data_IF_722209025053
#
_entry.id   IF_722209025053
#
_cell.length_a   1.000
_cell.length_b   1.000
_cell.length_c   1.000
_cell.angle_alpha   90.00
_cell.angle_beta   90.00
_cell.angle_gamma   90.00
#
_symmetry.space_group_name_H-M   'P 1'
#
loop_
_entity.id
_entity.type
_entity.pdbx_description
1 polymer ?
#
# COMPACT_ATOMS: atom_id res chain seq x y z
N UNK A 1 34.92 11.62 8.60
CA UNK A 1 33.76 11.22 9.68
C UNK A 1 32.63 10.94 8.88
N UNK A 2 32.05 11.46 8.50
CA UNK A 2 30.97 11.30 7.77
C UNK A 2 31.18 10.25 6.91
N UNK A 3 31.69 9.82 5.92
CA UNK A 3 32.36 9.05 4.97
C UNK A 3 31.98 7.52 5.49
N UNK A 4 33.09 7.72 7.03
CA UNK A 4 33.24 6.61 7.53
C UNK A 4 32.27 5.70 7.99
N UNK A 5 31.16 6.87 8.47
CA UNK A 5 29.67 6.26 9.26
C UNK A 5 28.82 5.97 7.84
N UNK A 6 28.88 6.49 6.76
CA UNK A 6 28.06 6.24 5.94
C UNK A 6 28.94 4.48 5.10
N UNK A 7 30.20 4.24 4.79
CA UNK A 7 30.30 3.20 4.45
C UNK A 7 30.61 1.73 5.54
N UNK A 8 30.54 2.40 6.87
CA UNK A 8 29.98 1.22 7.89
C UNK A 8 28.81 1.18 8.01
N UNK A 9 27.74 2.01 7.49
CA UNK A 9 26.29 1.47 7.71
C UNK A 9 25.99 0.48 6.68
N UNK A 10 26.57 0.70 5.21
CA UNK A 10 26.24 -0.20 4.03
C UNK A 10 27.28 -1.55 4.63
N UNK A 11 28.25 -1.88 5.13
CA UNK A 11 29.01 -2.99 5.50
C UNK A 11 28.08 -3.99 6.49
N UNK A 12 27.10 -3.23 7.52
CA UNK A 12 27.01 -3.66 8.48
C UNK A 12 25.61 -4.36 8.07
N UNK A 13 24.76 -3.66 7.12
CA UNK A 13 23.75 -4.30 6.42
C UNK A 13 23.58 -5.32 7.03
N UNK A 14 22.20 -6.02 7.69
CA UNK A 14 20.83 -4.90 7.99
C UNK A 14 21.48 -4.71 9.45
N UNK A 15 22.36 -4.80 10.32
CA UNK A 15 22.64 -3.94 11.52
C UNK A 15 22.78 -2.66 11.52
N UNK A 16 21.92 -2.17 12.36
CA UNK A 16 22.49 -0.11 12.37
C UNK A 16 23.63 0.47 12.91
N UNK A 17 24.14 1.09 12.44
CA UNK A 17 25.29 1.88 13.61
C UNK A 17 24.78 2.86 14.23
N UNK A 18 24.44 2.54 15.87
CA UNK A 18 24.13 3.65 16.59
C UNK A 18 25.16 4.73 16.79
N UNK A 19 24.62 6.26 17.67
CA UNK A 19 25.34 6.90 17.86
C UNK A 19 26.41 6.19 18.83
N UNK A 20 26.34 5.49 19.89
CA UNK A 20 27.09 5.06 20.87
C UNK A 20 28.19 4.11 20.35
N UNK A 21 27.92 3.42 18.84
CA UNK A 21 29.27 2.96 18.12
C UNK A 21 29.93 3.95 17.46
N UNK A 22 29.12 4.59 16.81
CA UNK A 22 29.67 5.59 16.26
C UNK A 22 30.80 6.25 17.12
N UNK A 23 30.21 7.07 18.10
CA UNK A 23 31.29 7.64 19.74
C UNK A 23 32.54 6.62 19.87
N UNK A 24 32.30 5.22 20.02
CA UNK A 24 33.52 3.76 20.25
C UNK A 24 34.32 4.17 18.95
N UNK A 25 34.08 4.13 17.95
CA UNK A 25 34.68 3.71 16.74
C UNK A 25 35.29 4.99 16.06
N UNK A 26 34.59 6.06 16.23
CA UNK A 26 35.45 7.30 15.76
C UNK A 26 36.51 7.83 17.18
N UNK A 27 36.23 7.45 18.31
CA UNK A 27 36.85 8.30 19.76
C UNK A 27 36.14 9.45 19.51
N UNK A 28 35.36 10.07 19.57
CA UNK A 28 34.47 11.14 19.49
C UNK A 28 33.74 11.29 20.71
N UNK A 29 33.21 12.39 21.57
CA UNK A 29 32.08 12.28 21.73
C UNK A 29 30.91 12.20 22.02
N UNK A 30 30.24 11.27 22.99
CA UNK A 30 28.27 11.22 22.23
C UNK A 30 27.50 12.16 21.37
N UNK A 31 27.94 13.27 22.05
CA UNK A 31 26.81 14.48 21.43
C UNK A 31 27.57 14.87 20.40
N UNK A 32 28.66 14.78 19.63
CA UNK A 32 29.36 15.03 17.94
C UNK A 32 28.89 13.48 17.35
N UNK A 33 28.70 11.99 17.98
CA UNK A 33 28.21 10.97 17.42
C UNK A 33 27.00 11.36 17.27
N UNK A 34 26.06 11.73 18.14
CA UNK A 34 24.31 11.63 17.74
C UNK A 34 24.27 12.78 16.81
N UNK A 35 25.30 13.84 16.93
CA UNK A 35 24.64 14.77 15.78
C UNK A 35 25.25 14.34 14.24
N UNK A 36 26.58 13.37 14.16
CA UNK A 36 26.87 12.99 13.10
C UNK A 36 25.75 12.14 12.52
N UNK A 37 25.10 11.17 13.19
CA UNK A 37 23.89 10.42 13.21
C UNK A 37 22.73 11.07 12.77
N UNK A 38 22.76 12.23 13.05
CA UNK A 38 21.25 12.74 12.46
C UNK A 38 21.85 13.43 11.09
N UNK A 39 22.94 13.58 10.85
CA UNK A 39 23.49 14.32 9.51
C UNK A 39 22.76 13.33 8.59
N UNK A 40 23.60 12.22 8.77
CA UNK A 40 23.38 11.00 8.27
C UNK A 40 21.89 10.28 8.16
N UNK A 41 20.95 10.66 8.59
CA UNK A 41 19.78 10.23 8.38
C UNK A 41 18.76 11.23 7.98
N UNK A 42 19.07 12.89 8.29
CA UNK A 42 18.63 13.69 7.28
C UNK A 42 19.26 13.28 5.78
N UNK A 43 20.67 13.07 5.42
CA UNK A 43 20.87 12.78 4.08
C UNK A 43 20.13 11.57 3.76
N UNK A 44 20.15 10.25 4.19
CA UNK A 44 19.23 9.78 3.73
C UNK A 44 17.59 10.04 3.38
N UNK A 45 17.14 10.34 4.11
CA UNK A 45 15.42 11.41 3.92
C UNK A 45 15.59 12.12 2.58
N UNK A 46 17.10 12.44 2.32
CA UNK A 46 16.87 13.36 1.17
C UNK A 46 17.28 12.89 0.08
N UNK A 47 17.80 11.67 -0.02
CA UNK A 47 18.53 10.68 -1.18
C UNK A 47 17.47 9.69 -1.40
N UNK A 48 16.88 9.49 -0.77
CA UNK A 48 15.53 8.01 -0.66
C UNK A 48 14.50 8.40 -1.89
N UNK A 49 14.18 9.57 -2.38
CA UNK A 49 13.41 9.62 -3.22
C UNK A 49 13.95 9.53 -4.46
N UNK A 50 15.32 9.64 -4.55
CA UNK A 50 16.10 9.41 -6.48
C UNK A 50 15.48 7.59 -6.10
N UNK A 51 16.32 6.46 -5.20
CA UNK A 51 15.82 5.04 -5.38
C UNK A 51 14.33 4.97 -5.84
N UNK A 52 13.07 5.67 -4.84
CA UNK A 52 12.02 5.56 -5.10
C UNK A 52 11.60 6.07 -6.37
N UNK A 53 11.81 7.19 -7.29
CA UNK A 53 11.57 7.24 -8.68
C UNK A 53 12.16 6.00 -9.81
N UNK A 54 13.31 5.75 -9.26
CA UNK A 54 13.51 4.49 -10.25
C UNK A 54 13.05 3.69 -10.03
N UNK A 55 12.30 3.11 -8.88
CA UNK A 55 11.72 2.03 -8.93
C UNK A 55 10.74 2.19 -9.39
N UNK A 56 9.57 3.42 -9.31
CA UNK A 56 8.86 3.67 -10.08
C UNK A 56 8.93 3.79 -11.62
N UNK A 57 10.04 4.37 -11.84
CA UNK A 57 9.61 3.90 -13.48
C UNK A 57 10.23 2.66 -13.90
N UNK A 58 11.06 2.16 -13.33
CA UNK A 58 11.02 0.52 -13.98
C UNK A 58 10.25 -0.11 -13.70
N UNK A 59 9.21 -0.32 -12.77
CA UNK A 59 8.06 -1.21 -12.87
C UNK A 59 7.10 -0.46 -13.52
N UNK A 60 6.98 1.14 -13.73
CA UNK A 60 6.08 1.78 -15.06
C UNK A 60 6.52 1.00 -15.99
N UNK A 61 7.76 0.93 -16.29
CA UNK A 61 8.32 0.57 -18.00
C UNK A 61 7.88 -1.52 -17.97
N UNK A 62 8.50 -2.18 -17.20
CA UNK A 62 7.75 -3.27 -17.16
C UNK A 62 6.16 -3.94 -17.04
N UNK A 63 5.42 -3.33 -16.65
CA UNK A 63 4.26 -3.24 -16.37
C UNK A 63 3.16 -2.55 -17.23
N UNK A 64 3.41 -1.96 -17.60
CA UNK A 64 2.48 -0.86 -18.82
C UNK A 64 1.50 -1.52 -19.15
N UNK A 65 1.81 -2.69 -20.20
CA UNK A 65 0.30 -3.74 -20.74
C UNK A 65 0.19 -4.76 -19.80
N UNK A 66 0.60 -4.90 -18.58
CA UNK A 66 0.69 -6.28 -18.23
C UNK A 66 -0.43 -6.35 -17.34
N UNK A 67 -1.44 -7.25 -17.51
CA UNK A 67 -2.70 -7.91 -16.93
C UNK A 67 -2.44 -9.41 -16.58
N UNK A 68 -2.83 -9.05 -14.74
CA UNK A 68 -3.21 -10.73 -14.65
C UNK A 68 -4.53 -11.31 -14.55
N UNK A 69 -4.26 -12.56 -15.33
CA UNK A 69 -5.72 -13.23 -14.92
C UNK A 69 -6.84 -13.11 -14.32
N UNK A 70 -8.17 -12.83 -14.90
CA UNK A 70 -9.13 -11.50 -13.98
C UNK A 70 -9.70 -12.59 -13.13
N UNK A 71 -9.46 -13.84 -12.94
CA UNK A 71 -10.16 -14.79 -11.97
C UNK A 71 -8.83 -15.04 -11.01
N UNK A 72 -9.34 -14.85 -9.88
CA UNK A 72 -8.62 -15.20 -8.73
C UNK A 72 -7.43 -16.53 -8.34
N UNK A 73 -8.45 -17.08 -8.51
CA UNK A 73 -8.30 -18.93 -8.36
C UNK A 73 -7.42 -19.43 -9.58
N UNK A 74 -7.29 -18.60 -10.55
CA UNK A 74 -6.08 -19.07 -11.38
C UNK A 74 -4.50 -19.17 -10.45
N UNK A 75 -3.92 -19.85 -10.90
CA UNK A 75 -2.55 -20.01 -10.63
C UNK A 75 -1.69 -18.89 -11.58
N UNK A 76 -0.64 -17.76 -11.19
CA UNK A 76 -0.34 -16.82 -11.74
C UNK A 76 1.42 -17.27 -11.66
N UNK A 77 1.58 -18.27 -10.60
CA UNK A 77 3.23 -18.71 -10.54
C UNK A 77 4.10 -18.60 -11.82
N UNK A 78 3.71 -19.33 -13.26
CA UNK A 78 4.48 -19.11 -13.88
C UNK A 78 4.30 -17.70 -14.96
N UNK A 79 3.37 -17.08 -14.62
CA UNK A 79 3.39 -16.07 -15.34
C UNK A 79 4.00 -14.56 -14.42
N UNK A 80 4.24 -14.64 -13.36
CA UNK A 80 5.44 -14.35 -12.58
C UNK A 80 6.88 -14.87 -12.38
N UNK A 81 7.12 -15.42 -12.72
CA UNK A 81 7.88 -16.53 -12.59
C UNK A 81 9.61 -15.34 -12.45
N UNK A 82 9.79 -14.65 -13.69
CA UNK A 82 10.61 -13.90 -14.25
C UNK A 82 10.40 -12.45 -14.33
N UNK A 83 9.58 -12.15 -13.07
CA UNK A 83 9.02 -10.77 -13.22
C UNK A 83 9.13 -10.12 -11.93
N UNK A 84 9.55 -8.90 -11.31
CA UNK A 84 9.36 -8.20 -9.86
C UNK A 84 8.06 -8.55 -9.10
N UNK A 85 8.30 -8.89 -8.40
CA UNK A 85 6.64 -9.42 -7.28
C UNK A 85 7.31 -8.74 -6.18
N UNK A 86 5.88 -7.70 -6.21
CA UNK A 86 5.73 -6.74 -5.43
C UNK A 86 4.81 -6.84 -4.28
N UNK A 87 5.28 -6.82 -2.77
CA UNK A 87 4.74 -7.18 -1.48
C UNK A 87 4.55 -6.19 -1.08
N UNK A 88 3.10 -5.57 -0.47
CA UNK A 88 2.59 -5.11 0.56
C UNK A 88 2.44 -4.96 1.96
N UNK A 89 2.91 -4.36 3.23
CA UNK A 89 1.53 -4.97 4.38
C UNK A 89 2.26 -3.86 4.99
N UNK A 90 1.29 -4.04 6.44
CA UNK A 90 1.88 -3.01 7.58
C UNK A 90 2.39 -4.14 8.57
N UNK A 91 3.19 -3.31 9.86
CA UNK A 91 3.75 -3.90 10.88
C UNK A 91 3.83 -3.23 11.95
N UNK A 92 3.62 -3.28 12.95
CA UNK A 92 3.92 -2.77 14.28
C UNK A 92 5.24 -3.20 14.90
N UNK A 93 6.22 -1.81 14.91
CA UNK A 93 7.23 -2.02 15.42
C UNK A 93 7.65 -2.05 16.54
N UNK A 94 6.97 -0.47 17.08
CA UNK A 94 6.93 -1.22 19.00
C UNK A 94 5.49 -0.73 18.90
N UNK A 95 5.14 -1.36 20.43
CA UNK A 95 4.04 -1.65 20.83
C UNK A 95 3.75 -0.85 22.18
N UNK A 96 2.52 -0.15 22.45
CA UNK A 96 2.31 0.36 23.67
C UNK A 96 2.72 -1.02 24.84
N UNK A 97 3.00 -0.97 25.97
CA UNK A 97 3.07 -1.82 26.45
C UNK A 97 1.68 -1.80 27.48
N UNK A 98 1.23 -3.34 27.98
CA UNK A 98 0.59 -3.21 28.59
C UNK A 98 0.26 -3.04 30.28
N UNK A 99 1.56 -3.27 31.21
CA UNK A 99 1.54 -2.44 31.94
C UNK A 99 1.87 -1.12 32.30
N UNK A 100 1.60 -0.31 31.46
CA UNK A 100 1.52 0.98 32.15
C UNK A 100 0.69 1.32 32.96
N UNK A 101 -0.10 1.93 34.02
CA UNK A 101 -0.82 1.82 34.67
C UNK A 101 -2.42 3.28 33.27
N UNK A 102 -3.13 2.21 33.65
CA UNK A 102 -4.24 2.09 32.68
C UNK A 102 -4.63 1.55 31.18
N UNK A 103 -3.11 1.10 30.86
CA UNK A 103 -2.76 0.02 29.71
C UNK A 103 -3.00 0.91 28.42
N UNK A 104 -2.48 -0.16 27.45
CA UNK A 104 -2.34 0.18 25.97
C UNK A 104 -4.36 0.32 26.03
N UNK A 105 -4.94 0.96 24.59
CA UNK A 105 -6.25 1.02 24.19
C UNK A 105 -7.14 -0.07 24.08
N UNK A 106 -6.05 -1.32 24.19
CA UNK A 106 -6.73 -2.87 24.39
C UNK A 106 -7.23 -2.99 25.36
N UNK A 107 -8.32 -3.37 25.94
CA UNK A 107 -9.10 -4.87 26.35
C UNK A 107 -10.02 -5.32 25.34
N UNK A 108 -10.14 -4.91 24.26
CA UNK A 108 -11.63 -5.59 23.23
C UNK A 108 -10.63 -5.62 21.55
N UNK A 109 -10.37 -4.91 21.27
CA UNK A 109 -10.43 -4.68 19.85
C UNK A 109 -8.86 -4.72 19.04
N UNK A 110 -9.01 -5.87 18.23
CA UNK A 110 -7.77 -6.82 17.79
C UNK A 110 -7.51 -6.36 16.15
N UNK A 111 -6.95 -5.16 16.69
CA UNK A 111 -6.12 -4.51 15.31
C UNK A 111 -4.79 -3.74 15.73
N UNK A 112 -3.92 -3.71 14.62
CA UNK A 112 -2.53 -2.90 14.69
C UNK A 112 -2.49 -1.77 15.26
N UNK A 113 -3.48 -1.14 14.45
CA UNK A 113 -3.66 0.63 15.01
C UNK A 113 -3.76 0.30 16.44
N UNK A 114 -4.56 -0.20 17.13
CA UNK A 114 -4.63 -0.20 18.99
C UNK A 114 -3.60 -0.34 19.64
N UNK A 115 -2.58 -1.27 18.68
CA UNK A 115 -1.51 -1.60 19.80
C UNK A 115 -0.43 -0.16 19.50
N UNK A 116 -0.64 0.79 18.88
CA UNK A 116 0.58 1.80 19.05
C UNK A 116 0.42 3.02 19.87
N UNK A 117 -1.27 3.02 20.07
CA UNK A 117 -1.53 4.16 20.76
C UNK A 117 -1.75 3.67 22.57
N UNK A 118 -2.20 4.15 23.73
CA UNK A 118 -2.32 4.58 24.72
C UNK A 118 -4.00 4.31 24.99
N UNK A 119 -4.64 4.10 25.81
CA UNK A 119 -5.87 4.15 26.23
C UNK A 119 -6.51 5.69 26.45
N UNK A 120 -7.90 5.70 25.95
CA UNK A 120 -8.11 7.38 25.73
C UNK A 120 -7.54 7.70 27.77
N UNK A 121 -7.95 7.09 28.74
CA UNK A 121 -7.81 7.56 29.80
C UNK A 121 -6.32 7.91 30.30
N UNK A 122 -5.83 7.72 29.43
CA UNK A 122 -3.80 8.05 29.09
C UNK A 122 -3.81 9.32 28.48
N UNK A 123 -4.93 9.95 27.65
CA UNK A 123 -4.86 10.76 26.45
C UNK A 123 -4.56 10.45 25.19
N UNK A 124 -4.59 8.81 25.10
CA UNK A 124 -4.70 8.37 23.30
C UNK A 124 -3.59 8.47 22.88
N UNK A 125 -2.50 9.38 23.08
CA UNK A 125 -1.31 9.49 22.40
C UNK A 125 -0.81 8.17 21.65
N UNK A 126 -0.45 8.26 20.67
CA UNK A 126 0.64 7.83 20.31
C UNK A 126 1.99 7.29 21.05
N UNK A 127 2.27 5.99 20.95
CA UNK A 127 3.39 6.24 21.54
C UNK A 127 4.37 4.49 20.74
N UNK A 128 4.00 3.57 19.61
CA UNK A 128 3.89 3.03 19.37
C UNK A 128 4.53 3.39 17.69
N UNK A 129 5.27 2.45 17.10
CA UNK A 129 5.36 2.76 15.64
C UNK A 129 5.13 1.59 15.11
N UNK A 130 4.06 2.19 13.72
CA UNK A 130 3.04 1.35 12.74
C UNK A 130 3.89 2.03 11.32
N UNK A 131 4.14 0.82 10.69
CA UNK A 131 5.19 0.90 9.73
C UNK A 131 4.65 -0.28 8.78
N UNK A 132 4.52 1.12 7.44
CA UNK A 132 3.86 0.46 6.01
C UNK A 132 5.56 0.13 5.45
N UNK A 133 5.22 -1.39 4.74
CA UNK A 133 6.51 -1.87 4.08
C UNK A 133 5.71 -1.75 2.52
N UNK A 134 6.59 -1.60 1.24
CA UNK A 134 6.57 -1.42 0.29
C UNK A 134 8.19 -2.58 0.05
N UNK A 135 8.09 -3.94 -0.76
CA UNK A 135 9.15 -4.24 -0.48
C UNK A 135 8.95 -5.28 -2.11
N UNK A 136 10.39 -5.51 -2.88
CA UNK A 136 10.33 -5.86 -4.26
C UNK A 136 10.89 -7.35 -3.41
N UNK A 137 10.68 -8.47 -4.17
CA UNK A 137 11.37 -10.02 -4.12
C UNK A 137 12.89 -9.18 -4.64
N UNK A 138 13.97 -9.71 -3.99
CA UNK A 138 15.45 -9.59 -3.94
C UNK A 138 15.74 -8.04 -4.77
N UNK A 139 14.68 -6.78 -4.44
CA UNK A 139 14.98 -5.47 -4.86
C UNK A 139 14.79 -4.80 -3.78
N UNK A 140 14.26 -3.51 -4.04
CA UNK A 140 14.06 -2.47 -2.90
C UNK A 140 13.23 -2.79 -2.16
N UNK A 141 13.52 -2.03 -1.32
CA UNK A 141 12.16 -2.00 0.12
C UNK A 141 11.88 -0.80 0.84
N UNK A 142 10.97 -0.06 0.80
CA UNK A 142 10.78 1.15 1.25
C UNK A 142 9.68 0.62 2.87
N UNK A 143 10.21 1.66 3.69
CA UNK A 143 9.37 1.53 4.97
C UNK A 143 9.20 3.26 5.33
N UNK A 144 7.84 3.28 5.32
CA UNK A 144 7.26 4.73 6.10
C UNK A 144 6.53 4.52 6.97
N UNK A 145 6.66 5.70 7.91
CA UNK A 145 5.80 5.59 9.52
C UNK A 145 4.51 5.91 9.13
N UNK A 146 3.75 5.03 9.62
CA UNK A 146 2.12 5.67 9.16
C UNK A 146 1.65 5.90 10.94
N UNK A 147 0.13 6.35 10.94
CA UNK A 147 -0.60 6.15 11.60
C UNK A 147 -1.47 5.13 11.93
N UNK A 148 -2.11 4.47 10.75
CA UNK A 148 -3.04 3.94 10.89
C UNK A 148 -2.68 2.78 9.51
N UNK A 149 -3.63 1.87 9.79
CA UNK A 149 -4.04 0.95 8.72
C UNK A 149 -5.24 1.26 7.50
N UNK A 150 -5.63 2.64 7.65
CA UNK A 150 -6.78 2.94 6.83
C UNK A 150 -6.20 3.21 5.51
N UNK A 151 -7.27 3.03 4.48
CA UNK A 151 -7.25 3.16 2.83
C UNK A 151 -7.08 4.86 2.70
N UNK A 152 -7.40 6.09 3.86
CA UNK A 152 -7.04 7.23 3.62
C UNK A 152 -5.27 7.43 3.14
N UNK A 153 -5.12 6.57 4.63
CA UNK A 153 -3.75 7.04 5.29
C UNK A 153 -2.45 6.21 3.95
N UNK A 154 -2.57 4.67 3.63
CA UNK A 154 -2.27 4.26 2.93
C UNK A 154 -2.51 4.39 1.20
N UNK A 155 -3.16 4.55 0.88
CA UNK A 155 -3.61 4.49 -0.54
C UNK A 155 -2.91 5.37 -0.91
N UNK A 156 -2.42 6.98 -0.45
CA UNK A 156 -1.64 7.81 -0.98
C UNK A 156 -0.27 7.33 -1.06
N UNK A 157 0.02 6.69 0.29
CA UNK A 157 1.45 6.40 0.28
C UNK A 157 1.68 5.36 -1.23
N UNK A 158 1.11 4.28 -1.04
CA UNK A 158 1.15 3.23 -2.13
C UNK A 158 1.21 3.55 -3.22
N UNK A 159 0.18 4.55 -3.73
CA UNK A 159 0.18 4.95 -5.14
C UNK A 159 1.54 6.31 -5.57
N UNK A 160 1.79 7.05 -4.43
CA UNK A 160 3.31 7.27 -4.70
C UNK A 160 4.47 7.24 -4.80
N UNK A 161 4.82 5.55 -4.53
CA UNK A 161 5.47 4.70 -4.68
C UNK A 161 5.56 3.64 -5.81
N UNK A 162 4.39 3.10 -6.37
CA UNK A 162 3.99 2.59 -7.14
C UNK A 162 3.85 2.92 -8.63
N UNK A 163 3.56 2.67 -9.74
CA UNK A 163 3.04 2.90 -10.52
C UNK A 163 1.34 1.53 -10.51
N UNK A 164 0.20 2.03 -10.98
CA UNK A 164 -1.05 1.57 -10.79
C UNK A 164 -1.51 0.04 -11.95
N UNK A 165 -0.41 -0.03 -12.93
CA UNK A 165 0.01 -1.28 -13.39
C UNK A 165 0.29 -2.12 -12.56
N UNK A 166 1.02 -1.89 -11.76
CA UNK A 166 2.25 -3.19 -10.98
C UNK A 166 1.50 -4.28 -10.40
N UNK A 167 1.84 -5.47 -10.77
CA UNK A 167 1.07 -6.22 -9.67
C UNK A 167 1.40 -6.42 -7.95
N UNK A 168 0.23 -5.78 -7.22
CA UNK A 168 0.63 -5.92 -6.33
C UNK A 168 0.02 -7.35 -5.05
N UNK A 169 0.82 -7.10 -3.84
CA UNK A 169 0.49 -8.19 -3.12
C UNK A 169 -0.05 -8.58 -2.03
N UNK A 170 -1.00 -8.47 -0.96
CA UNK A 170 -0.72 -7.87 0.26
C UNK A 170 -1.43 -9.47 0.97
N UNK A 171 -1.90 -9.23 2.15
CA UNK A 171 -2.52 -10.18 3.07
C UNK A 171 -3.73 -9.43 2.77
N UNK A 172 -4.60 -9.87 3.19
CA UNK A 172 -6.12 -9.76 2.95
C UNK A 172 -6.75 -8.52 4.23
N UNK A 173 -5.43 -7.68 4.66
CA UNK A 173 -5.91 -6.30 5.82
C UNK A 173 -6.16 -5.30 4.31
N UNK A 174 -5.90 -5.52 3.34
CA UNK A 174 -6.32 -4.37 1.79
C UNK A 174 -6.94 -4.02 1.00
N UNK A 175 -8.64 -4.70 1.55
CA UNK A 175 -9.53 -4.98 0.27
C UNK A 175 -9.66 -3.65 -0.72
N UNK A 176 -9.81 -2.35 -0.07
CA UNK A 176 -9.93 -1.06 -1.10
C UNK A 176 -8.88 -0.71 -2.32
N UNK A 177 -7.55 -2.14 -2.03
CA UNK A 177 -6.22 -1.45 -3.05
C UNK A 177 -6.92 -2.17 -4.55
N UNK A 178 -8.17 -3.25 -4.69
CA UNK A 178 -8.66 -3.48 -6.11
C UNK A 178 -9.65 -2.47 -6.78
N UNK A 179 -9.57 -1.45 -6.13
CA UNK A 179 -9.92 -0.42 -6.80
C UNK A 179 -8.99 0.67 -7.46
N UNK A 180 -7.68 0.50 -7.06
CA UNK A 180 -6.88 1.47 -7.38
C UNK A 180 -5.88 0.65 -8.47
N UNK A 181 -5.39 -0.48 -8.30
CA UNK A 181 -4.36 -1.55 -8.80
C UNK A 181 -5.40 -2.54 -9.27
N UNK A 182 -5.29 -2.53 -10.48
CA UNK A 182 -5.72 -3.31 -11.53
C UNK A 182 -5.26 -5.16 -11.59
N UNK A 183 -3.77 -4.96 -10.66
CA UNK A 183 -3.33 -6.38 -10.70
C UNK A 183 -3.24 -6.55 -9.33
N UNK A 184 -4.08 -6.02 -8.03
CA UNK A 184 -3.91 -6.69 -6.91
C UNK A 184 -4.36 -8.28 -6.90
N UNK A 185 -3.66 -8.80 -5.81
CA UNK A 185 -3.75 -9.98 -5.46
C UNK A 185 -3.59 -10.33 -3.73
N UNK A 186 -4.48 -10.86 -2.92
CA UNK A 186 -4.39 -10.66 -1.47
C UNK A 186 -4.51 -12.39 -1.03
N UNK A 187 -4.15 -12.54 -0.05
CA UNK A 187 -4.02 -14.08 0.13
C UNK A 187 -4.30 -13.98 1.89
N UNK A 188 -5.29 -15.34 2.34
CA UNK A 188 -5.60 -15.17 3.94
C UNK A 188 -4.66 -16.07 4.56
N UNK A 189 -3.63 -15.47 5.40
CA UNK A 189 -3.04 -16.04 6.22
C UNK A 189 -4.02 -16.25 7.86
N UNK A 190 -4.80 -16.43 7.80
CA UNK A 190 -5.57 -16.61 8.79
C UNK A 190 -6.83 -17.71 8.28
N UNK A 191 -6.46 -18.12 7.19
CA UNK A 191 -7.31 -18.80 6.98
C UNK A 191 -7.80 -20.49 7.26
N UNK A 192 -8.14 -20.57 7.83
CA UNK A 192 -8.54 -22.27 8.68
C UNK A 192 -8.64 -23.38 7.55
N UNK A 193 -8.19 -24.82 8.33
CA UNK A 193 -8.46 -25.69 7.60
C UNK A 193 -10.08 -25.89 7.10
N UNK A 194 -10.37 -26.61 5.78
CA UNK A 194 -11.62 -27.09 5.64
C UNK A 194 -11.86 -27.99 5.69
N UNK A 195 -11.03 -29.01 6.32
CA UNK A 195 -11.23 -30.49 7.18
C UNK A 195 -11.23 -30.38 8.42
N UNK A 196 -12.61 -30.19 8.75
CA UNK A 196 -13.01 -30.83 9.84
C UNK A 196 -11.87 -31.04 11.67
N UNK A 197 -10.89 -32.17 10.50
CA UNK A 197 -9.89 -32.84 11.51
C UNK A 197 -8.92 -31.90 12.02
N UNK A 198 -8.44 -30.88 11.04
CA UNK A 198 -7.48 -30.03 11.32
C UNK A 198 -8.38 -28.84 11.66
N UNK A 199 -8.92 -28.14 11.92
CA UNK A 199 -9.64 -27.11 12.35
C UNK A 199 -8.89 -25.75 12.75
N UNK A 200 -8.11 -26.02 13.69
CA UNK A 200 -7.00 -25.19 13.84
C UNK A 200 -5.89 -24.89 13.24
N UNK A 201 -5.33 -25.95 12.18
CA UNK A 201 -4.23 -25.49 11.15
C UNK A 201 -4.64 -24.45 10.61
N UNK A 202 -3.68 -23.65 9.93
CA UNK A 202 -3.97 -22.58 8.93
C UNK A 202 -3.54 -23.42 7.91
N UNK A 203 -4.45 -22.69 6.80
CA UNK A 203 -3.90 -23.90 5.44
C UNK A 203 -3.43 -23.04 4.61
N UNK A 204 -2.92 -21.87 4.78
CA UNK A 204 -2.71 -21.35 3.05
C UNK A 204 -1.40 -20.53 3.59
N UNK A 205 0.00 -20.33 3.75
CA UNK A 205 0.64 -19.24 3.77
C UNK A 205 0.77 -18.43 2.56
N UNK A 206 0.86 -19.61 1.31
CA UNK A 206 1.00 -19.26 -0.27
C UNK A 206 -0.85 -19.61 -0.95
N UNK A 207 -1.31 -19.07 -1.88
CA UNK A 207 -2.34 -19.81 -2.98
C UNK A 207 -1.84 -19.09 -4.08
N UNK A 208 -2.10 -19.92 -5.14
CA UNK A 208 -1.59 -19.87 -6.68
C UNK A 208 -0.92 -18.63 -6.78
N UNK A 209 0.33 -18.80 -6.63
CA UNK A 209 1.31 -18.26 -6.57
C UNK A 209 1.37 -16.89 -6.05
N UNK A 210 0.59 -16.67 -5.02
CA UNK A 210 0.22 -15.04 -4.02
C UNK A 210 0.68 -15.65 -2.93
N UNK A 211 1.63 -14.93 -2.18
CA UNK A 211 2.42 -14.62 -0.64
C UNK A 211 1.83 -13.42 -0.27
N UNK A 212 2.75 -13.13 0.52
CA UNK A 212 3.35 -11.76 1.36
C UNK A 212 3.99 -12.12 2.27
N UNK A 213 5.24 -12.92 1.93
CA UNK A 213 6.25 -13.54 2.31
C UNK A 213 7.55 -12.38 2.22
N UNK A 214 8.02 -11.61 1.42
CA UNK A 214 9.05 -10.88 1.23
C UNK A 214 8.68 -8.89 1.98
N UNK A 215 7.45 -8.83 2.19
CA UNK A 215 7.10 -7.92 3.33
C UNK A 215 7.01 -8.72 4.57
N UNK A 216 7.00 -9.29 5.56
CA UNK A 216 7.21 -9.71 6.38
C UNK A 216 8.57 -10.80 6.86
N UNK A 217 9.09 -11.11 5.71
CA UNK A 217 10.96 -11.11 5.86
C UNK A 217 11.78 -9.97 6.09
N UNK A 218 10.63 -8.93 5.56
CA UNK A 218 11.83 -7.30 5.65
C UNK A 218 11.39 -7.05 7.02
N UNK A 219 9.89 -6.92 7.37
CA UNK A 219 10.02 -6.80 9.00
C UNK A 219 10.62 -7.18 9.93
N UNK A 220 10.78 -8.93 9.88
CA UNK A 220 11.46 -9.11 10.63
C UNK A 220 13.19 -8.92 10.50
N UNK A 221 13.75 -8.57 9.52
CA UNK A 221 14.80 -8.04 9.01
C UNK A 221 14.93 -6.50 10.33
N UNK A 222 14.38 -5.85 9.45
CA UNK A 222 13.31 -4.46 10.32
C UNK A 222 13.74 -4.45 12.02
N UNK A 223 12.77 -5.35 12.57
CA UNK A 223 12.61 -5.59 13.86
C UNK A 223 14.16 -5.99 14.79
N UNK A 224 14.66 -6.94 14.53
CA UNK A 224 16.26 -7.38 14.99
C UNK A 224 16.95 -6.48 14.83
N UNK A 225 17.18 -5.40 13.54
CA UNK A 225 17.92 -4.43 13.53
C UNK A 225 17.60 -3.45 14.14
N UNK A 226 16.04 -2.97 14.53
CA UNK A 226 15.55 -1.76 15.10
C UNK A 226 15.67 -1.91 16.90
N UNK A 227 16.07 -3.27 17.74
CA UNK A 227 16.15 -3.98 18.72
C UNK A 227 17.67 -3.00 19.10
N UNK A 228 18.33 -2.90 18.57
CA UNK A 228 20.01 -2.23 18.84
C UNK A 228 19.53 -0.85 19.21
N UNK A 229 18.44 0.05 18.36
CA UNK A 229 18.28 1.54 18.76
C UNK A 229 17.77 1.34 20.23
N UNK A 230 16.70 0.39 20.55
CA UNK A 230 15.53 0.48 21.45
C UNK A 230 14.52 1.12 21.12
N UNK A 231 13.55 1.17 22.18
CA UNK A 231 12.38 2.09 21.70
C UNK A 231 13.14 3.69 21.41
N UNK A 232 12.39 4.01 19.87
CA UNK A 232 12.39 5.26 19.63
C UNK A 232 10.90 6.00 19.47
N UNK A 233 11.02 7.40 19.55
CA UNK A 233 9.70 7.91 20.05
C UNK A 233 9.29 8.26 18.44
N UNK A 234 8.12 7.71 18.65
CA UNK A 234 7.48 8.07 16.86
C UNK A 234 7.82 9.25 16.01
N UNK A 235 7.40 10.32 16.83
CA UNK A 235 8.22 11.84 16.41
C UNK A 235 9.35 11.21 15.09
N UNK A 236 10.11 10.44 15.93
CA UNK A 236 11.44 10.73 14.82
C UNK A 236 11.53 9.16 14.36
N UNK A 237 10.36 8.41 14.14
CA UNK A 237 11.15 6.78 13.18
C UNK A 237 10.96 7.33 11.99
N UNK A 238 10.60 8.28 11.49
CA UNK A 238 10.43 8.28 9.82
C UNK A 238 12.30 8.62 9.58
N UNK A 239 12.84 9.32 9.84
CA UNK A 239 14.29 9.26 9.87
C UNK A 239 15.02 7.93 10.19
N UNK A 240 14.61 7.18 11.39
CA UNK A 240 15.40 5.90 11.16
C UNK A 240 14.66 4.89 10.47
N UNK A 241 13.62 4.96 9.51
CA UNK A 241 13.10 3.97 8.63
C UNK A 241 13.90 4.83 7.43
N UNK A 242 13.53 5.80 7.02
CA UNK A 242 14.23 6.13 5.66
C UNK A 242 16.19 6.13 5.81
N UNK A 243 16.30 5.97 6.56
CA UNK A 243 17.31 5.84 7.05
C UNK A 243 18.41 4.31 6.60
N UNK A 244 17.48 3.38 7.34
CA UNK A 244 17.28 2.04 6.94
C UNK A 244 17.04 1.55 5.45
N UNK A 245 15.67 1.97 4.89
CA UNK A 245 15.64 1.57 3.25
C UNK A 245 16.64 2.59 2.77
N UNK A 246 17.20 3.40 2.58
CA UNK A 246 17.93 4.12 2.07
C UNK A 246 19.49 3.37 2.25
N UNK A 247 20.08 2.78 3.07
CA UNK A 247 21.19 1.73 3.12
C UNK A 247 20.40 0.18 2.15
N UNK A 248 19.45 -0.08 2.36
CA UNK A 248 19.14 -1.45 1.73
C UNK A 248 18.94 -1.22 0.42
N UNK A 249 18.50 0.01 -0.04
CA UNK A 249 18.11 0.38 -1.55
C UNK A 249 19.78 0.84 -2.21
N UNK A 250 20.62 1.11 -1.35
CA UNK A 250 21.70 1.72 -1.89
C UNK A 250 22.68 0.06 -2.36
N UNK A 251 22.72 -0.54 -1.06
CA UNK A 251 23.02 -2.16 -1.52
C UNK A 251 22.57 -3.04 -3.15
N UNK A 252 21.26 -2.43 -3.38
CA UNK A 252 20.61 -2.77 -4.35
C UNK A 252 20.73 -1.84 -5.91
N UNK A 253 20.94 -0.74 -5.69
CA UNK A 253 20.82 0.32 -6.98
C UNK A 253 22.27 1.03 -7.01
N UNK A 254 23.14 0.52 -6.05
CA UNK A 254 24.93 1.39 -6.02
C UNK A 254 24.37 2.63 -5.33
N UNK A 255 25.56 3.22 -4.90
CA UNK A 255 25.70 4.78 -5.08
C UNK A 255 25.65 5.45 -6.16
N UNK A 256 26.14 5.42 -7.29
CA UNK A 256 26.40 5.89 -8.17
C UNK A 256 25.22 6.67 -9.04
N UNK A 257 24.14 6.12 -8.84
CA UNK A 257 22.73 6.91 -8.85
C UNK A 257 22.76 8.31 -8.01
N UNK A 258 23.10 8.50 -7.03
CA UNK A 258 23.42 9.84 -6.33
C UNK A 258 24.02 10.68 -7.61
N UNK A 259 24.64 10.71 -7.62
CA UNK A 259 25.80 11.58 -8.49
C UNK A 259 25.00 11.95 -9.89
N UNK A 260 23.93 11.78 -10.49
CA UNK A 260 23.51 12.03 -11.62
C UNK A 260 22.39 13.95 -11.17
N UNK A 261 22.50 14.65 -10.14
CA UNK A 261 22.25 15.51 -9.85
C UNK A 261 22.83 16.92 -10.06
N UNK A 262 23.78 16.77 -11.52
CA UNK A 262 24.62 17.64 -12.77
C UNK A 262 24.60 17.41 -13.74
N UNK A 263 24.06 18.09 -14.46
CA UNK A 263 23.93 17.84 -16.14
C UNK A 263 24.48 17.28 -17.09
N UNK A 264 24.02 16.37 -17.64
CA UNK A 264 24.69 15.79 -19.37
C UNK A 264 25.23 14.81 -19.02
N UNK A 265 25.06 14.07 -18.71
CA UNK A 265 25.31 12.54 -20.10
C UNK A 265 24.56 11.33 -19.98
N UNK A 266 24.41 10.90 -21.51
CA UNK A 266 23.24 9.86 -21.53
C UNK A 266 23.52 8.51 -21.85
N UNK A 267 24.64 7.90 -20.82
CA UNK A 267 25.16 6.79 -20.89
C UNK A 267 24.84 5.51 -20.42
N UNK A 268 23.97 5.55 -19.40
CA UNK A 268 24.15 4.75 -18.29
C UNK A 268 22.82 3.86 -18.02
N UNK A 269 22.00 3.83 -19.60
CA UNK A 269 20.43 3.40 -19.47
C UNK A 269 20.19 1.78 -19.18
N UNK A 270 21.43 1.01 -18.64
CA UNK A 270 21.58 -0.21 -18.57
C UNK A 270 21.67 -1.36 -17.68
N UNK A 271 21.33 -0.19 -16.41
CA UNK A 271 21.16 -0.73 -15.25
C UNK A 271 19.57 -1.52 -15.05
N UNK A 272 18.88 -2.30 -15.37
CA UNK A 272 17.96 -3.48 -15.22
C UNK A 272 18.18 -3.44 -13.30
N UNK A 273 16.93 -3.07 -12.47
CA UNK A 273 16.85 -2.98 -11.35
C UNK A 273 16.68 -4.29 -10.59
N UNK A 274 16.26 -5.63 -11.80
CA UNK A 274 16.49 -6.67 -11.66
C UNK A 274 17.32 -7.56 -12.28
N UNK A 275 18.34 -7.83 -11.66
CA UNK A 275 19.34 -9.03 -12.31
C UNK A 275 18.56 -10.24 -12.36
N UNK A 276 18.80 -10.67 -14.06
CA UNK A 276 19.13 -12.24 -14.20
C UNK A 276 20.17 -12.88 -13.52
N UNK A 277 20.23 -13.85 -13.03
CA UNK A 277 20.80 -14.84 -12.60
C UNK A 277 22.42 -15.08 -13.19
N UNK A 278 23.64 -13.93 -13.30
CA UNK A 278 24.88 -14.85 -14.13
C UNK A 278 26.22 -13.47 -13.90
N UNK A 279 27.21 -14.13 -13.58
CA UNK A 279 28.60 -13.85 -13.44
C UNK A 279 28.82 -12.69 -14.88
N UNK A 280 29.82 -11.76 -14.12
CA UNK A 280 30.86 -11.18 -14.68
C UNK A 280 30.73 -9.45 -15.02
N UNK A 281 31.58 -9.16 -14.58
CA UNK A 281 32.30 -8.09 -14.99
C UNK A 281 32.90 -6.88 -14.17
N UNK A 282 34.47 -6.94 -13.92
CA UNK A 282 34.93 -5.95 -13.09
C UNK A 282 34.73 -4.40 -13.62
N UNK A 283 33.91 -3.48 -13.22
CA UNK A 283 34.19 -2.11 -13.21
C UNK A 283 35.32 -1.51 -12.24
N UNK A 284 35.73 -0.50 -12.92
CA UNK A 284 36.88 0.26 -12.20
C UNK A 284 36.07 1.01 -11.13
N UNK A 285 36.76 0.99 -9.76
CA UNK A 285 36.97 1.82 -8.51
C UNK A 285 36.97 3.11 -8.97
N UNK A 286 36.33 3.99 -8.85
CA UNK A 286 36.59 5.94 -9.12
C UNK A 286 38.07 6.03 -8.23
N UNK A 287 39.26 6.42 -9.09
CA UNK A 287 40.20 7.17 -8.34
C UNK A 287 39.88 8.27 -7.82
N UNK A 288 40.22 8.34 -6.17
CA UNK A 288 40.12 9.58 -5.55
C UNK A 288 40.96 10.84 -5.97
N UNK A 289 40.66 11.99 -6.42
CA UNK A 289 41.78 12.58 -7.04
C UNK A 289 40.73 13.64 -8.25
N UNK A 290 39.82 13.60 -8.92
CA UNK A 290 39.59 14.50 -9.64
C UNK A 290 39.44 15.50 -9.14
N UNK A 291 40.19 16.40 -9.80
CA UNK A 291 40.28 18.08 -9.92
C UNK A 291 39.09 18.60 -10.75
N UNK A 292 38.22 19.01 -9.78
CA UNK A 292 36.64 19.46 -9.77
C UNK A 292 35.67 19.72 -8.73
N UNK A 293 35.77 19.27 -7.37
CA UNK A 293 35.13 20.09 -6.32
C UNK A 293 35.70 21.17 -6.05
N UNK A 294 35.04 21.98 -6.61
CA UNK A 294 35.36 23.16 -6.09
C UNK A 294 34.14 23.65 -4.58
N UNK A 295 34.42 23.54 -3.42
CA UNK A 295 33.23 23.66 -2.44
C UNK A 295 32.38 24.99 -2.84
N UNK A 296 30.98 24.47 -3.00
CA UNK A 296 30.03 25.59 -3.06
C UNK A 296 29.80 26.29 -2.06
N UNK A 297 30.51 27.50 -1.45
CA UNK A 297 29.91 28.19 -0.70
C UNK A 297 28.34 28.58 -0.26
N UNK A 298 28.63 27.84 0.60
CA UNK A 298 27.02 27.54 1.48
C UNK A 298 27.14 29.26 1.80
N UNK A 299 26.15 30.00 1.25
CA UNK A 299 25.45 31.24 2.34
C UNK A 299 25.09 30.66 3.70
N UNK A 300 25.45 31.41 4.43
CA UNK A 300 25.82 31.12 6.11
C UNK A 300 24.55 30.76 6.33
N UNK A 301 24.42 29.65 6.29
CA UNK A 301 22.81 29.11 6.80
C UNK A 301 22.55 29.63 8.58
N UNK A 302 21.82 29.91 8.98
CA UNK A 302 21.44 30.21 10.42
C UNK A 302 22.01 29.06 11.31
N UNK A 303 22.47 29.50 12.50
CA UNK A 303 22.49 28.38 13.69
C UNK A 303 21.73 27.07 14.40
N UNK A 304 20.27 27.08 13.16
CA UNK A 304 19.23 25.98 13.41
C UNK A 304 18.96 25.48 12.28
N UNK A 305 19.61 25.56 11.02
CA UNK A 305 19.71 25.02 10.32
C UNK A 305 19.16 23.12 10.17
N UNK A 306 20.22 22.71 11.01
CA UNK A 306 20.14 21.40 10.88
C UNK A 306 18.28 20.92 11.37
N UNK A 307 18.34 21.52 12.55
CA UNK A 307 17.21 21.21 13.41
C UNK A 307 15.58 21.80 12.17
N UNK A 308 15.70 22.97 11.43
CA UNK A 308 14.71 23.42 10.63
C UNK A 308 14.32 22.11 9.53
N UNK A 309 15.68 21.70 8.93
CA UNK A 309 15.47 20.95 8.10
C UNK A 309 15.27 19.21 8.30
N UNK A 310 15.66 18.98 9.19
CA UNK A 310 15.18 17.71 10.10
C UNK A 310 13.76 17.76 10.11
N UNK A 311 12.72 18.85 10.77
CA UNK A 311 11.28 19.45 11.17
C UNK A 311 10.81 18.64 9.97
N UNK A 312 11.26 18.85 8.65
CA UNK A 312 10.23 18.43 7.66
C UNK A 312 9.98 17.25 7.47
N UNK A 313 11.06 16.21 7.84
CA UNK A 313 11.15 14.68 7.55
C UNK A 313 10.62 14.31 9.40
N UNK A 314 10.06 14.93 10.06
CA UNK A 314 9.60 14.42 11.39
C UNK A 314 8.32 13.99 11.52
N UNK A 315 7.88 12.54 11.71
CA UNK A 315 6.54 11.66 11.50
C UNK A 315 5.72 12.75 12.74
N UNK A 316 4.81 13.02 12.14
CA UNK A 316 3.75 13.56 13.04
C UNK A 316 2.41 12.95 13.67
N UNK A 317 3.04 12.37 15.19
CA UNK A 317 2.24 11.79 15.66
C UNK A 317 0.69 12.18 15.76
N UNK A 318 -0.44 11.15 16.13
CA UNK A 318 -1.77 12.14 16.56
C UNK A 318 -1.84 11.56 17.68
N UNK A 319 -3.48 12.09 18.06
CA UNK A 319 -3.85 11.88 19.88
C UNK A 319 -4.99 11.52 19.00
N UNK A 320 -5.53 10.29 20.16
CA UNK A 320 -6.71 9.83 19.67
C UNK A 320 -7.82 10.72 20.32
N UNK A 321 -9.23 11.27 20.17
CA UNK A 321 -9.75 12.18 20.31
C UNK A 321 -10.29 13.30 19.78
N UNK A 322 -8.90 14.09 19.25
CA UNK A 322 -9.64 15.63 17.63
C UNK A 322 -9.82 15.16 17.31
N UNK A 323 -10.00 13.93 15.94
CA UNK A 323 -10.86 13.46 15.15
C UNK A 323 -11.79 12.35 15.78
N UNK A 324 -12.59 12.72 16.88
CA UNK A 324 -14.51 12.08 17.18
C UNK A 324 -14.54 11.13 15.72
N UNK A 325 -14.37 11.61 14.90
CA UNK A 325 -15.20 10.26 13.60
C UNK A 325 -13.68 9.56 13.39
N UNK A 326 -12.57 9.08 13.41
CA UNK A 326 -11.35 8.45 13.37
C UNK A 326 -11.44 7.12 14.17
N UNK A 327 -12.36 7.01 15.10
CA UNK A 327 -11.76 5.78 15.95
C UNK A 327 -13.44 4.95 15.96
N UNK A 328 -13.12 4.05 15.33
CA UNK A 328 -14.08 2.71 15.06
C UNK A 328 -14.91 2.56 13.63
N UNK A 329 -14.44 2.94 12.28
CA UNK A 329 -14.36 2.32 11.31
C UNK A 329 -13.48 1.40 10.21
N UNK A 330 -14.05 0.20 10.25
CA UNK A 330 -13.20 -0.60 9.46
C UNK A 330 -12.82 -0.43 8.24
N UNK A 331 -12.37 0.37 7.97
CA UNK A 331 -11.59 1.20 6.79
C UNK A 331 -11.59 0.86 5.38
N UNK A 332 -12.88 -0.10 5.01
CA UNK A 332 -12.90 -1.00 3.99
C UNK A 332 -13.34 -0.18 2.50
N UNK A 333 -13.80 0.88 2.73
CA UNK A 333 -14.29 1.87 1.19
C UNK A 333 -13.46 2.54 1.04
N UNK A 334 -12.97 3.03 -0.39
CA UNK A 334 -12.62 4.36 -0.47
C UNK A 334 -13.75 4.90 -1.25
N UNK A 335 -13.92 6.41 0.04
CA UNK A 335 -14.66 7.45 -0.51
C UNK A 335 -15.00 8.03 -1.53
N UNK A 336 -16.24 8.34 -1.78
CA UNK A 336 -16.49 9.91 -3.23
C UNK A 336 -15.84 10.93 -2.37
N UNK A 337 -15.32 11.86 -3.04
CA UNK A 337 -14.74 12.83 -2.40
C UNK A 337 -16.23 14.14 -3.19
N UNK A 338 -16.35 14.93 -1.94
CA UNK A 338 -17.16 16.17 -2.09
C UNK A 338 -17.85 16.59 -3.38
N UNK A 339 -16.70 17.36 -4.31
CA UNK A 339 -16.51 17.78 -5.21
C UNK A 339 -17.23 16.82 -6.57
N UNK A 340 -16.83 15.27 -6.37
CA UNK A 340 -17.30 14.83 -7.37
C UNK A 340 -19.01 14.21 -7.04
N UNK A 341 -19.37 14.36 -5.93
CA UNK A 341 -21.02 14.75 -5.56
C UNK A 341 -21.43 15.31 -6.23
N UNK A 342 -21.09 16.92 -6.06
CA UNK A 342 -21.81 18.18 -6.55
C UNK A 342 -21.47 18.50 -7.65
N UNK A 343 -20.45 17.48 -8.44
CA UNK A 343 -20.76 17.56 -10.02
C UNK A 343 -21.15 16.71 -10.75
N UNK A 344 -21.97 15.21 -9.90
CA UNK A 344 -22.75 14.29 -10.27
C UNK A 344 -24.36 15.11 -10.65
N UNK A 345 -24.38 13.89 -11.37
CA UNK A 345 -25.98 14.32 -11.90
C UNK A 345 -26.91 14.02 -10.48
N UNK A 346 -28.12 14.38 -10.53
CA UNK A 346 -29.13 14.08 -9.28
C UNK A 346 -29.47 12.88 -9.19
N UNK A 347 -29.63 11.72 -9.87
CA UNK A 347 -29.90 10.78 -10.01
C UNK A 347 -28.82 9.53 -9.59
N UNK A 348 -27.58 10.26 -10.05
CA UNK A 348 -26.21 9.68 -9.64
C UNK A 348 -25.62 10.25 -8.25
N UNK A 349 -25.92 11.67 -7.96
CA UNK A 349 -25.70 12.05 -6.75
C UNK A 349 -26.11 11.73 -5.11
N UNK A 350 -27.09 10.56 -5.19
CA UNK A 350 -28.43 10.28 -4.56
C UNK A 350 -27.71 8.98 -4.26
N UNK A 351 -26.84 8.18 -5.28
CA UNK A 351 -26.26 6.85 -4.74
C UNK A 351 -24.79 6.80 -4.58
N UNK A 352 -23.92 7.90 -4.83
CA UNK A 352 -22.71 8.43 -4.01
C UNK A 352 -22.60 8.89 -3.02
N UNK A 353 -23.75 9.61 -2.72
CA UNK A 353 -23.90 9.89 -1.28
C UNK A 353 -24.18 9.04 -0.19
N UNK A 354 -25.23 7.71 -0.60
CA UNK A 354 -25.92 6.50 -0.11
C UNK A 354 -24.45 5.73 0.16
N UNK A 355 -23.41 5.96 -0.87
CA UNK A 355 -22.54 4.63 -0.48
C UNK A 355 -21.69 5.45 0.32
N UNK A 356 -21.26 6.86 0.64
CA UNK A 356 -20.34 7.22 1.72
C UNK A 356 -21.30 6.91 2.97
N UNK A 357 -22.70 7.19 3.32
CA UNK A 357 -23.52 7.09 4.19
C UNK A 357 -23.23 5.78 4.62
N UNK A 358 -23.40 4.33 4.45
CA UNK A 358 -23.15 3.20 4.15
C UNK A 358 -21.79 2.67 5.03
N UNK A 359 -20.84 3.28 4.65
CA UNK A 359 -19.23 3.06 4.99
C UNK A 359 -19.37 4.02 6.37
N UNK A 360 -20.22 5.16 6.75
CA UNK A 360 -19.86 6.33 8.09
C UNK A 360 -20.98 5.25 9.00
N UNK A 361 -21.99 4.88 8.38
CA UNK A 361 -22.73 4.34 9.71
C UNK A 361 -22.26 2.86 10.27
N UNK A 362 -22.38 3.41 11.74
CA UNK A 362 -22.03 2.71 12.66
C UNK A 362 -22.69 1.38 12.65
N UNK A 363 -24.09 1.40 12.49
CA UNK A 363 -25.36 0.43 12.76
C UNK A 363 -25.36 -0.64 11.56
N UNK A 364 -24.68 -0.41 10.68
CA UNK A 364 -24.46 -1.37 9.29
C UNK A 364 -23.60 -2.32 9.88
N UNK A 365 -24.07 -3.58 10.01
CA UNK A 365 -23.16 -5.26 10.26
C UNK A 365 -22.56 -5.71 9.51
N UNK A 366 -21.22 -5.68 10.12
CA UNK A 366 -19.80 -6.30 9.42
C UNK A 366 -20.45 -7.34 8.20
N UNK A 367 -21.11 -8.13 8.24
CA UNK A 367 -21.48 -9.20 7.13
C UNK A 367 -21.94 -8.62 5.93
N UNK A 368 -22.50 -7.29 6.12
CA UNK A 368 -23.69 -6.52 4.98
C UNK A 368 -22.23 -5.39 4.08
N UNK A 369 -21.20 -5.19 5.13
CA UNK A 369 -19.68 -4.68 4.79
C UNK A 369 -18.87 -5.45 3.79
N UNK A 370 -19.11 -6.96 4.31
CA UNK A 370 -18.07 -7.85 4.07
C UNK A 370 -18.43 -8.35 2.04
N UNK A 371 -19.93 -8.60 2.34
CA UNK A 371 -20.64 -8.92 0.90
C UNK A 371 -20.59 -7.62 0.18
N UNK A 372 -20.65 -6.21 0.40
CA UNK A 372 -21.05 -5.27 -0.16
C UNK A 372 -19.39 -5.10 -1.08
N UNK A 373 -18.20 -5.32 0.11
CA UNK A 373 -16.75 -5.62 -0.53
C UNK A 373 -16.71 -6.62 -1.85
N UNK A 374 -17.20 -7.34 -1.71
CA UNK A 374 -17.49 -9.01 -2.76
C UNK A 374 -18.23 -8.34 -3.94
N UNK A 375 -19.28 -7.63 -3.78
CA UNK A 375 -19.75 -7.26 -5.07
C UNK A 375 -18.60 -6.19 -5.95
N UNK A 376 -18.32 -5.42 -4.85
CA UNK A 376 -17.23 -4.33 -5.71
C UNK A 376 -15.99 -4.48 -5.92
N UNK A 377 -15.62 -5.82 -5.75
CA UNK A 377 -14.31 -6.56 -5.76
C UNK A 377 -14.44 -6.92 -7.59
N UNK A 378 -15.51 -7.85 -7.42
CA UNK A 378 -16.42 -8.49 -9.04
C UNK A 378 -16.70 -7.30 -9.66
N UNK A 379 -17.24 -6.15 -9.49
CA UNK A 379 -17.81 -4.98 -10.03
C UNK A 379 -16.12 -4.32 -11.07
N UNK A 380 -14.96 -4.32 -9.86
CA UNK A 380 -13.85 -3.76 -10.84
C UNK A 380 -13.20 -4.64 -11.68
N UNK A 381 -13.14 -5.77 -10.87
CA UNK A 381 -13.05 -7.12 -12.12
C UNK A 381 -13.36 -7.09 -13.58
N UNK A 382 -15.01 -6.93 -13.87
CA UNK A 382 -15.72 -6.47 -14.41
C UNK A 382 -15.38 -5.31 -15.73
N UNK A 383 -15.07 -4.53 -14.85
CA UNK A 383 -15.17 -3.36 -15.43
C UNK A 383 -13.37 -2.80 -16.03
N UNK A 384 -12.58 -3.31 -15.16
CA UNK A 384 -10.91 -3.65 -15.92
C UNK A 384 -10.94 -5.05 -16.84
N UNK A 385 -11.67 -5.82 -17.00
CA UNK A 385 -11.79 -6.31 -18.34
C UNK A 385 -12.29 -5.89 -19.27
N UNK A 386 -13.48 -5.26 -19.45
CA UNK A 386 -14.27 -4.74 -20.40
C UNK A 386 -13.15 -3.20 -21.41
N UNK A 387 -12.53 -2.49 -19.88
CA UNK A 387 -11.57 -1.50 -20.49
C UNK A 387 -10.22 -1.88 -21.29
N UNK A 388 -9.60 -3.42 -20.90
CA UNK A 388 -8.44 -3.52 -21.19
C UNK A 388 -8.44 -3.95 -22.96
N UNK A 389 -10.29 -4.47 -22.91
CA UNK A 389 -10.14 -5.23 -24.68
C UNK A 389 -11.05 -3.62 -25.43
N UNK A 390 -11.21 -3.06 -24.83
CA UNK A 390 -11.50 -0.97 -25.85
C UNK A 390 -10.19 -1.22 -26.16
N UNK A 391 -9.42 -1.40 -25.57
CA UNK A 391 -7.78 -1.02 -25.97
C UNK A 391 -7.56 -1.72 -27.14
N UNK A 392 -8.17 -2.91 -27.30
CA UNK A 392 -8.03 -3.92 -28.61
C UNK A 392 -8.94 -4.02 -29.35
N UNK A 393 -10.16 -3.37 -29.53
CA UNK A 393 -11.10 -3.31 -30.15
C UNK A 393 -12.55 -4.08 -29.99
N UNK A 394 -12.45 -5.36 -29.29
CA UNK A 394 -13.42 -5.96 -29.12
C UNK A 394 -14.66 -5.66 -28.37
N UNK A 395 -15.42 -6.60 -28.05
CA UNK A 395 -16.88 -6.40 -27.52
C UNK A 395 -16.97 -7.48 -26.89
N UNK A 396 -17.11 -7.52 -25.62
CA UNK A 396 -17.87 -8.37 -24.34
C UNK A 396 -19.09 -8.84 -24.35
N UNK A 397 -19.93 -9.85 -24.35
CA UNK A 397 -21.12 -10.07 -23.96
C UNK A 397 -20.81 -10.79 -22.52
N UNK A 398 -22.42 -10.53 -22.06
CA UNK A 398 -22.17 -11.16 -20.55
C UNK A 398 -22.03 -11.98 -20.22
N UNK A 399 -22.11 -13.47 -20.72
CA UNK A 399 -21.95 -14.83 -20.85
C UNK A 399 -20.40 -14.95 -21.19
N UNK A 400 -19.89 -14.43 -21.90
CA UNK A 400 -17.86 -14.26 -21.77
C UNK A 400 -17.58 -13.83 -20.21
N UNK A 401 -18.17 -12.77 -20.47
CA UNK A 401 -17.69 -11.90 -18.63
C UNK A 401 -17.91 -13.02 -18.06
N UNK A 402 -18.47 -13.97 -17.67
CA UNK A 402 -19.32 -14.78 -16.62
C UNK A 402 -18.48 -16.22 -16.82
N UNK A 403 -18.10 -16.41 -17.68
CA UNK A 403 -17.34 -17.78 -18.01
C UNK A 403 -15.73 -17.13 -18.01
N UNK A 404 -15.02 -16.33 -18.37
CA UNK A 404 -13.68 -15.48 -17.52
C UNK A 404 -13.47 -15.33 -16.03
N UNK A 405 -14.41 -14.83 -15.94
CA UNK A 405 -14.48 -14.59 -14.54
C UNK A 405 -14.72 -15.46 -13.32
N UNK A 406 -15.35 -16.81 -14.15
CA UNK A 406 -16.23 -17.90 -13.17
C UNK A 406 -17.38 -17.29 -12.37
N UNK A 407 -18.07 -16.67 -12.33
CA UNK A 407 -19.02 -15.73 -11.78
C UNK A 407 -20.21 -16.36 -11.78
N UNK A 408 -20.78 -16.65 -11.04
CA UNK A 408 -22.20 -16.31 -11.22
C UNK A 408 -23.14 -15.45 -11.91
N UNK A 409 -24.20 -15.65 -12.94
CA UNK A 409 -24.53 -14.79 -13.98
C UNK A 409 -25.46 -13.72 -12.80
N UNK A 410 -26.28 -14.41 -11.78
CA UNK A 410 -26.79 -13.40 -11.15
C UNK A 410 -26.09 -12.49 -10.44
N UNK A 411 -24.75 -12.81 -10.02
CA UNK A 411 -23.95 -12.10 -9.20
C UNK A 411 -23.79 -10.54 -10.47
N UNK A 412 -23.48 -11.07 -11.65
CA UNK A 412 -22.96 -10.28 -13.07
C UNK A 412 -24.13 -9.49 -13.20
N UNK A 413 -25.11 -10.04 -13.58
CA UNK A 413 -26.18 -9.32 -14.04
C UNK A 413 -26.33 -7.63 -12.42
N UNK A 414 -26.75 -8.35 -11.52
CA UNK A 414 -27.13 -7.62 -10.27
C UNK A 414 -26.21 -5.87 -10.60
N UNK A 415 -24.87 -6.41 -10.61
CA UNK A 415 -23.72 -5.34 -11.21
C UNK A 415 -24.09 -4.42 -12.23
N UNK A 416 -24.35 -5.34 -13.56
CA UNK A 416 -25.12 -4.36 -14.72
C UNK A 416 -25.66 -4.01 -15.21
N UNK A 417 -27.11 -4.44 -14.52
CA UNK A 417 -28.07 -3.98 -14.23
C UNK A 417 -27.87 -2.21 -13.35
N UNK A 418 -27.34 -2.16 -12.51
CA UNK A 418 -26.80 -1.28 -11.86
C UNK A 418 -26.03 -0.30 -12.56
N UNK A 419 -24.87 -0.24 -13.40
CA UNK A 419 -24.59 0.39 -14.01
C UNK A 419 -25.33 0.99 -15.06
N UNK A 420 -26.55 0.23 -16.00
CA UNK A 420 -27.36 0.67 -16.60
C UNK A 420 -28.61 1.66 -16.18
N UNK A 421 -28.60 1.60 -15.13
CA UNK A 421 -29.66 2.47 -14.63
C UNK A 421 -28.82 3.81 -14.63
N UNK A 422 -27.63 3.79 -14.22
CA UNK A 422 -26.76 4.85 -14.16
C UNK A 422 -26.05 5.41 -15.13
N UNK A 423 -26.55 4.84 -16.24
CA UNK A 423 -25.69 5.00 -17.31
C UNK A 423 -24.44 4.84 -17.25
N UNK A 424 -23.66 4.15 -16.85
CA UNK A 424 -22.44 3.85 -16.77
C UNK A 424 -22.31 3.08 -17.62
N UNK A 425 -22.74 2.41 -18.42
CA UNK A 425 -22.59 1.56 -19.95
C UNK A 425 -23.85 1.67 -20.67
N UNK A 426 -24.07 0.93 -22.07
CA UNK A 426 -24.73 0.74 -22.45
C UNK A 426 -25.04 -0.54 -23.18
N UNK A 427 -26.10 -0.73 -23.34
CA UNK A 427 -26.41 -1.57 -24.16
C UNK A 427 -25.66 -1.80 -25.63
N UNK A 428 -25.49 -2.96 -25.94
CA UNK A 428 -25.44 -2.68 -28.07
C UNK A 428 -25.75 -4.58 -28.39
N UNK A 429 -26.78 -4.44 -29.83
CA UNK A 429 -26.96 -5.77 -29.72
C UNK A 429 -26.07 -7.16 -30.18
N UNK A 430 -26.18 -8.12 -29.71
CA UNK A 430 -25.73 -9.31 -30.36
C UNK A 430 -26.18 -9.87 -31.73
N UNK A 431 -25.57 -10.10 -32.70
CA UNK A 431 -26.18 -10.38 -34.03
C UNK A 431 -27.80 -9.99 -34.30
N UNK A 432 -28.08 -10.63 -35.28
CA UNK A 432 -29.93 -10.21 -35.99
C UNK A 432 -30.77 -10.84 -35.24
N UNK A 433 -30.33 -11.75 -34.40
CA UNK A 433 -31.56 -12.93 -33.80
C UNK A 433 -31.61 -12.38 -32.39
N UNK A 434 -33.50 -12.68 -32.40
CA UNK A 434 -34.11 -11.95 -31.01
C UNK A 434 -34.20 -13.37 -30.01
N UNK A 435 -32.59 -12.91 -29.67
CA UNK A 435 -31.79 -13.84 -28.04
C UNK A 435 -32.72 -12.35 -27.14
N UNK A 436 -32.98 -12.64 -25.83
CA UNK A 436 -33.37 -12.03 -24.74
C UNK A 436 -32.65 -11.39 -24.48
N UNK A 437 -32.69 -9.97 -24.87
CA UNK A 437 -31.90 -8.87 -24.28
C UNK A 437 -31.57 -8.57 -23.09
N UNK A 438 -32.77 -8.98 -22.50
CA UNK A 438 -32.59 -8.68 -20.53
C UNK A 438 -31.67 -9.70 -20.25
N UNK A 439 -31.07 -10.74 -20.70
CA UNK A 439 -30.07 -11.52 -20.52
C UNK A 439 -28.56 -11.84 -20.92
N UNK A 440 -28.56 -11.27 -22.18
CA UNK A 440 -27.45 -11.32 -23.16
C UNK A 440 -27.02 -10.42 -23.72
N UNK A 441 -25.83 -9.65 -24.16
CA UNK A 441 -26.06 -8.16 -24.58
C UNK A 441 -24.35 -7.63 -24.50
N UNK A 442 -24.00 -7.10 -25.48
CA UNK A 442 -22.80 -6.55 -25.72
C UNK A 442 -22.56 -5.64 -25.06
N UNK A 443 -21.48 -5.06 -24.20
CA UNK A 443 -21.30 -4.02 -23.50
C UNK A 443 -20.39 -2.90 -23.99
N UNK A 444 -21.11 -1.39 -23.88
CA UNK A 444 -20.63 -0.31 -24.54
C UNK A 444 -20.39 0.53 -23.33
N UNK A 445 -18.79 0.80 -22.78
CA UNK A 445 -18.81 1.91 -22.00
C UNK A 445 -18.76 3.55 -22.37
N UNK A 446 -19.95 3.99 -21.23
CA UNK A 446 -20.38 5.61 -21.21
C UNK A 446 -19.32 6.34 -20.51
N UNK A 447 -19.26 5.74 -19.41
CA UNK A 447 -18.18 6.64 -18.61
C UNK A 447 -16.61 6.25 -18.42
N UNK A 448 -15.52 6.99 -18.27
CA UNK A 448 -14.41 6.85 -18.37
C UNK A 448 -13.94 6.41 -16.76
N UNK A 449 -14.31 6.55 -15.64
CA UNK A 449 -13.90 5.73 -14.41
C UNK A 449 -15.13 5.35 -13.92
N UNK A 450 -15.03 4.25 -13.26
CA UNK A 450 -16.21 3.48 -12.36
C UNK A 450 -16.43 4.23 -11.40
N UNK A 451 -17.49 4.90 -11.20
CA UNK A 451 -17.95 5.16 -9.88
C UNK A 451 -18.02 4.45 -8.59
N UNK A 452 -17.66 4.44 -7.37
CA UNK A 452 -18.01 4.38 -6.23
C UNK A 452 -19.51 4.42 -5.18
N UNK A 453 -20.38 2.84 -5.77
CA UNK A 453 -21.44 2.94 -5.91
C UNK A 453 -21.84 1.31 -4.83
N UNK A 454 -23.33 1.74 -4.34
CA UNK A 454 -23.70 0.45 -3.55
C UNK A 454 -24.26 -0.60 -4.92
N UNK A 455 -23.96 -1.27 -4.54
CA UNK A 455 -24.37 -2.91 -5.33
C UNK A 455 -25.24 -3.89 -5.19
N UNK A 456 -25.38 -3.66 -3.52
CA UNK A 456 -25.70 -4.65 -2.17
C UNK A 456 -27.60 -4.64 -2.34
N UNK A 457 -28.49 -4.61 -2.21
CA UNK A 457 -29.77 -4.20 -2.32
C UNK A 457 -30.21 -4.80 -0.89
N UNK A 458 -29.21 -4.68 0.01
CA UNK A 458 -29.70 -4.68 1.28
C UNK A 458 -30.99 -4.17 1.41
N UNK A 459 -32.32 -5.01 1.39
CA UNK A 459 -33.55 -4.56 2.15
C UNK A 459 -33.60 -3.80 3.26
N UNK A 460 -34.39 -3.00 3.77
CA UNK A 460 -34.55 -2.46 4.71
C UNK A 460 -35.32 -3.59 5.31
N UNK A 461 -35.51 -4.07 7.14
CA UNK A 461 -36.37 -4.75 6.97
C UNK A 461 -37.84 -3.73 7.56
N UNK A 462 -38.95 -4.01 6.87
CA UNK A 462 -40.08 -3.58 6.82
C UNK A 462 -39.96 -3.30 8.37
N UNK A 463 -40.31 -2.06 8.60
CA UNK A 463 -41.08 -1.77 10.31
C UNK A 463 -42.46 -2.43 10.44
N UNK A 464 -42.30 -3.06 11.34
CA UNK A 464 -43.41 -3.88 11.85
C UNK A 464 -44.62 -3.14 11.30
N UNK A 465 -45.47 -3.05 10.47
CA UNK A 465 -46.76 -2.43 11.00
C UNK A 465 -47.14 -3.20 11.82
N UNK A 466 -47.49 -2.68 13.20
CA UNK A 466 -48.62 -3.36 14.22
C UNK A 466 -49.99 -3.08 13.25
N UNK A 467 -49.79 -4.32 12.96
CA UNK A 467 -51.19 -4.79 13.30
C UNK A 467 -52.36 -4.60 14.31
N UNK A 468 -52.75 -3.55 14.36
CA UNK A 468 -54.00 -3.16 14.93
C UNK A 468 -55.44 -4.62 14.45
N UNK A 469 -55.56 -5.10 14.93
CA UNK A 469 -56.67 -6.58 14.53
C UNK A 469 -56.27 -6.92 15.89
N UNK A 470 -56.81 -6.90 17.04
CA UNK A 470 -57.31 -7.53 17.78
C UNK A 470 -58.72 -6.76 18.92
N UNK A 471 -59.73 -6.84 18.54
CA UNK A 471 -60.70 -6.26 19.70
C UNK A 471 -60.63 -7.50 20.60
#
# INVERSE_FOLDING_TARGET
MFGYVLYESLLQYPKVLTATEISKRLKIGYKAASLLKRRFQLFSSQQLPKYKNLTYEALKNEFQDFLLPPNENTDISNKMANRPYTCVDTAVLYSAGERANQGRKRYSHRGQTSSIYLSEKLGGRQVGTLVQTIAIKQGPVFFTSVRNQKAETLGPIIKDHLPTSTPLFTDQGYPWLWGIYRNHRSVNHSARSKDNRYRWARNRWSKNGVHSQVAEGNHRVLKTAFASYGWIHPKYSALYLNEFSFIKNAGVFGLDVLLESGESDNSYRNSHPFPPESRGESGKAVRIGGKGFSPKNSKIETENWLQNTLQGFLFKPEILGQDSKVLNHTGYGLFNSPLKIEKAKKYERRELEKYNSFWIDKKTKKFQRDREIEYQKIASKIWNLIHSEKERGEKYSVTQICDELRIHKHTAMTILRKWLKLKIIAKRRIGYNAYDHRINFYIKIVKDQLPCILYSNFRPKASARVTKNEK
#
